data_IF_114433531849
#
_entry.id   IF_114433531849
#
_cell.length_a   1.000
_cell.length_b   1.000
_cell.length_c   1.000
_cell.angle_alpha   90.00
_cell.angle_beta   90.00
_cell.angle_gamma   90.00
#
_symmetry.space_group_name_H-M   'P 1'
#
loop_
_entity.id
_entity.type
_entity.pdbx_description
1 polymer ?
#
# COMPACT_ATOMS: atom_id res chain seq x y z
N UNK A 1 12.69 6.77 -19.86
CA UNK A 1 12.08 6.03 -19.16
C UNK A 1 13.20 5.52 -17.63
N UNK A 2 12.70 6.33 -16.46
CA UNK A 2 13.33 6.08 -15.41
C UNK A 2 12.50 5.98 -14.36
N UNK A 3 12.49 4.28 -13.87
CA UNK A 3 11.92 3.92 -12.81
C UNK A 3 12.11 2.09 -13.03
N UNK A 4 11.69 1.03 -11.88
CA UNK A 4 11.60 -0.10 -11.38
C UNK A 4 11.56 -0.66 -12.18
N UNK A 5 10.70 -0.55 -13.09
CA UNK A 5 9.88 -1.41 -14.45
C UNK A 5 10.77 -1.46 -15.50
N UNK A 6 11.77 -0.67 -15.67
CA UNK A 6 13.07 -1.09 -16.12
C UNK A 6 14.06 -2.09 -15.94
N UNK A 7 14.37 -1.92 -14.52
CA UNK A 7 14.85 -3.07 -14.02
C UNK A 7 14.26 -4.29 -14.12
N UNK A 8 12.86 -4.36 -14.03
CA UNK A 8 12.42 -5.59 -13.91
C UNK A 8 11.78 -5.96 -15.45
N UNK A 9 11.81 -5.36 -16.10
CA UNK A 9 11.94 -5.31 -17.79
C UNK A 9 13.24 -6.36 -18.43
N UNK A 10 14.45 -5.82 -17.63
CA UNK A 10 15.60 -6.08 -17.66
C UNK A 10 16.44 -7.12 -17.25
N UNK A 11 15.71 -8.02 -15.95
CA UNK A 11 15.92 -9.12 -15.28
C UNK A 11 15.08 -10.11 -15.66
N UNK A 12 13.72 -9.34 -16.03
CA UNK A 12 12.72 -10.90 -16.98
C UNK A 12 13.30 -11.10 -18.50
N UNK A 13 13.83 -10.28 -18.87
CA UNK A 13 14.38 -10.45 -20.44
C UNK A 13 15.40 -11.06 -20.12
N UNK A 14 15.59 -11.83 -19.25
CA UNK A 14 17.20 -12.48 -19.37
C UNK A 14 17.59 -14.02 -19.85
N UNK A 15 15.96 -14.36 -20.00
CA UNK A 15 15.37 -15.60 -20.73
C UNK A 15 15.68 -17.02 -19.45
N UNK A 16 15.76 -16.62 -18.31
CA UNK A 16 15.89 -17.45 -16.99
C UNK A 16 14.63 -17.74 -15.90
N UNK A 17 14.17 -18.80 -15.88
CA UNK A 17 13.50 -18.77 -14.36
C UNK A 17 13.61 -17.91 -13.44
N UNK A 18 14.92 -17.79 -13.03
CA UNK A 18 15.29 -17.45 -11.66
C UNK A 18 15.32 -16.12 -11.40
N UNK A 19 15.53 -15.07 -13.25
CA UNK A 19 15.66 -14.03 -13.00
C UNK A 19 14.26 -13.30 -13.13
N UNK A 20 13.16 -14.44 -13.67
CA UNK A 20 12.05 -13.87 -13.67
C UNK A 20 11.53 -14.16 -11.76
N UNK A 21 11.59 -14.98 -10.97
CA UNK A 21 11.41 -14.78 -10.25
C UNK A 21 11.85 -14.14 -9.04
N UNK A 22 13.04 -13.45 -9.34
CA UNK A 22 13.65 -12.37 -9.03
C UNK A 22 13.04 -11.16 -8.85
N UNK A 23 13.16 -10.75 -10.27
CA UNK A 23 12.15 -9.79 -10.51
C UNK A 23 10.67 -9.70 -9.68
N UNK A 24 9.81 -10.20 -9.77
CA UNK A 24 8.70 -10.73 -9.23
C UNK A 24 8.60 -10.53 -7.74
N UNK A 25 9.86 -11.50 -6.81
CA UNK A 25 9.91 -11.30 -5.61
C UNK A 25 10.18 -9.50 -5.17
N UNK A 26 10.74 -8.65 -5.88
CA UNK A 26 11.30 -7.52 -6.03
C UNK A 26 10.21 -6.30 -5.83
N UNK A 27 9.46 -6.68 -6.49
CA UNK A 27 8.15 -6.08 -6.79
C UNK A 27 7.13 -6.48 -5.64
N UNK A 28 6.77 -7.58 -5.51
CA UNK A 28 6.22 -8.03 -4.58
C UNK A 28 6.70 -7.47 -3.09
N UNK A 29 8.03 -7.61 -2.65
CA UNK A 29 8.90 -6.71 -1.40
C UNK A 29 8.72 -5.16 -1.45
N UNK A 30 8.29 -4.46 -2.89
CA UNK A 30 8.26 -3.06 -3.08
C UNK A 30 6.79 -2.53 -3.01
N UNK A 31 5.79 -3.89 -3.96
CA UNK A 31 4.73 -3.60 -3.28
C UNK A 31 3.72 -3.45 -1.64
N UNK A 32 4.12 -4.76 -1.38
CA UNK A 32 3.60 -5.52 -0.31
C UNK A 32 4.41 -4.96 1.07
N UNK A 33 5.43 -3.83 0.83
CA UNK A 33 6.24 -3.17 1.95
C UNK A 33 6.02 -2.67 3.13
N UNK A 34 4.54 -1.87 2.47
CA UNK A 34 3.72 -1.22 3.90
C UNK A 34 3.19 -2.46 4.74
N UNK A 35 2.25 -3.08 3.71
CA UNK A 35 1.60 -3.99 4.51
C UNK A 35 2.26 -5.23 5.05
N UNK A 36 3.63 -5.67 4.84
CA UNK A 36 4.18 -6.48 5.77
C UNK A 36 4.26 -5.86 7.72
N UNK A 37 4.80 -4.54 7.64
CA UNK A 37 5.19 -3.76 8.62
C UNK A 37 3.94 -3.79 9.76
N UNK A 38 2.47 -3.98 8.65
CA UNK A 38 1.20 -3.97 9.44
C UNK A 38 1.38 -5.43 9.99
N UNK A 39 1.27 -6.36 9.12
CA UNK A 39 1.72 -7.80 9.79
C UNK A 39 2.75 -8.19 10.75
N UNK A 40 3.89 -8.28 10.71
CA UNK A 40 4.80 -7.50 11.66
C UNK A 40 4.07 -7.55 13.35
N UNK A 41 4.12 -6.45 13.24
CA UNK A 41 3.42 -5.65 14.18
C UNK A 41 1.80 -6.09 14.73
N UNK A 42 0.89 -6.72 14.13
CA UNK A 42 0.28 -7.68 14.31
C UNK A 42 0.56 -9.23 15.20
N UNK A 43 1.49 -9.66 14.52
CA UNK A 43 1.98 -10.89 14.86
C UNK A 43 2.77 -10.79 15.92
N UNK A 44 3.55 -9.48 16.29
CA UNK A 44 4.65 -8.71 17.78
C UNK A 44 3.47 -8.92 18.87
N UNK A 45 2.52 -8.37 18.41
CA UNK A 45 1.54 -7.54 19.29
C UNK A 45 1.06 -9.09 19.73
N UNK A 46 0.51 -10.31 18.70
CA UNK A 46 0.00 -11.07 19.29
C UNK A 46 0.98 -12.50 19.53
N UNK A 47 2.52 -12.30 19.73
CA UNK A 47 3.36 -13.12 20.46
C UNK A 47 3.71 -12.61 21.79
N UNK A 48 3.72 -11.37 22.11
CA UNK A 48 4.61 -11.12 23.30
C UNK A 48 3.05 -10.30 23.68
N UNK A 49 1.70 -10.37 23.75
CA UNK A 49 1.07 -9.82 23.87
C UNK A 49 -0.36 -10.24 25.25
N UNK A 50 -0.02 -11.50 25.16
CA UNK A 50 -0.25 -12.36 26.35
C UNK A 50 0.09 -12.80 27.67
N UNK A 51 1.85 -11.65 27.80
CA UNK A 51 2.13 -11.60 28.97
C UNK A 51 1.33 -9.96 29.48
N UNK A 52 0.63 -9.26 29.03
CA UNK A 52 0.37 -8.37 29.18
C UNK A 52 -1.73 -7.85 29.11
N UNK A 53 -2.06 -8.88 28.32
CA UNK A 53 -3.73 -8.57 28.56
C UNK A 53 -4.29 -9.96 28.22
N UNK A 54 -5.63 -10.26 28.35
CA UNK A 54 -6.31 -11.30 27.95
C UNK A 54 -6.04 -11.92 26.47
N UNK A 55 -6.79 -13.12 26.54
CA UNK A 55 -6.38 -13.63 24.93
C UNK A 55 -7.75 -12.87 24.09
N UNK A 56 -8.73 -12.64 24.46
CA UNK A 56 -10.17 -12.09 24.26
C UNK A 56 -9.79 -10.71 23.96
N UNK A 57 -8.80 -9.85 24.91
CA UNK A 57 -8.41 -8.51 24.46
C UNK A 57 -7.37 -8.11 23.30
N UNK A 58 -6.51 -9.21 23.09
CA UNK A 58 -5.61 -9.33 21.86
C UNK A 58 -6.58 -9.35 20.98
N UNK A 59 -7.68 -10.43 21.02
CA UNK A 59 -8.59 -10.86 19.50
C UNK A 59 -9.49 -9.56 19.33
N UNK A 60 -10.10 -8.87 20.08
CA UNK A 60 -10.78 -7.61 20.08
C UNK A 60 -9.97 -6.70 19.29
N UNK A 61 -8.71 -6.75 19.56
CA UNK A 61 -7.76 -5.29 19.53
C UNK A 61 -7.50 -5.34 18.11
N UNK A 62 -6.98 -6.79 17.73
CA UNK A 62 -6.58 -7.08 16.53
C UNK A 62 -7.57 -7.25 15.75
N UNK A 63 -9.18 -7.58 15.99
CA UNK A 63 -10.23 -7.42 15.26
C UNK A 63 -10.39 -5.81 14.41
N UNK A 64 -10.58 -4.77 15.46
CA UNK A 64 -10.68 -3.13 15.59
C UNK A 64 -9.69 -2.96 14.15
N UNK A 65 -8.64 -3.01 14.40
CA UNK A 65 -7.39 -2.81 13.49
C UNK A 65 -7.65 -3.37 12.16
N UNK A 66 -7.29 -4.99 11.98
CA UNK A 66 -7.64 -5.36 10.97
C UNK A 66 -9.16 -4.83 10.06
N UNK A 67 -10.13 -4.67 11.02
CA UNK A 67 -11.29 -4.16 10.30
C UNK A 67 -11.63 -2.43 9.55
N UNK A 68 -10.85 -1.77 10.93
CA UNK A 68 -9.99 -0.34 10.18
C UNK A 68 -9.54 -0.31 9.31
N UNK A 69 -8.08 -0.94 8.90
CA UNK A 69 -7.55 -0.83 8.04
C UNK A 69 -8.15 -1.21 6.64
N UNK A 70 -8.86 -2.24 6.90
CA UNK A 70 -9.73 -2.98 5.60
C UNK A 70 -11.02 -1.83 4.67
N UNK A 71 -11.86 -0.73 5.76
CA UNK A 71 -12.15 0.18 5.64
C UNK A 71 -11.53 1.42 4.96
N UNK A 72 -10.79 1.42 5.55
CA UNK A 72 -9.65 2.59 5.31
C UNK A 72 -9.60 1.98 3.68
N UNK A 73 -9.03 0.96 3.36
CA UNK A 73 -8.38 0.50 2.06
C UNK A 73 -9.73 0.81 1.33
N UNK A 74 -10.90 0.14 1.55
CA UNK A 74 -11.96 -0.05 0.18
C UNK A 74 -12.40 1.28 -0.03
N UNK A 75 -12.55 2.32 1.20
CA UNK A 75 -12.95 3.70 1.02
C UNK A 75 -11.97 4.72 0.20
N UNK A 76 -10.37 4.38 0.28
CA UNK A 76 -9.25 5.30 -0.08
C UNK A 76 -8.91 4.29 -1.61
N UNK A 77 -9.63 3.17 -1.98
CA UNK A 77 -9.15 2.44 -3.35
C UNK A 77 -9.57 3.21 -4.51
N UNK A 78 -11.06 3.71 -5.12
CA UNK A 78 -11.00 4.39 -6.11
C UNK A 78 -10.37 5.81 -6.11
N UNK A 79 -9.71 6.73 -4.82
CA UNK A 79 -8.91 8.09 -5.35
C UNK A 79 -7.28 7.58 -5.54
N UNK A 80 -7.24 6.20 -5.07
CA UNK A 80 -5.77 5.95 -5.81
C UNK A 80 -5.56 5.18 -6.82
N UNK A 81 -6.80 4.40 -7.51
CA UNK A 81 -6.66 3.98 -8.74
C UNK A 81 -7.13 5.29 -9.90
N UNK A 82 -7.37 6.37 -9.58
CA UNK A 82 -7.53 7.14 -10.40
C UNK A 82 -6.30 7.78 -10.57
N UNK A 83 -5.26 7.77 -9.19
CA UNK A 83 -4.01 9.14 -8.85
C UNK A 83 -3.05 8.21 -9.43
N UNK A 84 -3.01 7.11 -9.46
CA UNK A 84 -1.76 5.68 -9.77
C UNK A 84 -2.31 5.80 -11.85
N UNK A 85 -3.13 6.08 -11.75
CA UNK A 85 -3.64 5.95 -13.62
C UNK A 85 -3.05 7.35 -13.91
N UNK A 86 -3.25 8.74 -13.43
CA UNK A 86 -2.63 9.72 -13.72
C UNK A 86 -1.12 9.60 -13.48
N UNK A 87 -1.02 9.78 -12.53
CA UNK A 87 0.77 9.54 -12.65
C UNK A 87 1.63 8.53 -13.61
N UNK A 88 1.10 7.35 -14.15
CA UNK A 88 1.19 6.47 -15.01
C UNK A 88 1.42 7.64 -16.55
N UNK A 89 0.56 8.03 -16.71
CA UNK A 89 0.02 8.95 -18.28
C UNK A 89 0.99 10.33 -17.87
N UNK A 90 1.32 10.72 -16.39
CA UNK A 90 2.32 12.14 -17.30
C UNK A 90 4.19 11.03 -16.52
N UNK A 91 4.28 10.23 -16.13
CA UNK A 91 5.34 9.84 -16.74
C UNK A 91 5.81 9.28 -18.02
N UNK A 92 4.73 8.91 -18.44
CA UNK A 92 4.76 8.47 -20.25
C UNK A 92 4.77 9.64 -20.91
N UNK A 93 3.81 10.62 -20.62
CA UNK A 93 4.50 12.12 -20.92
C UNK A 93 5.68 12.92 -20.70
N UNK A 94 6.35 12.47 -20.01
CA UNK A 94 7.53 13.13 -19.06
C UNK A 94 7.39 14.49 -18.41
N UNK A 95 6.12 14.11 -18.22
CA UNK A 95 5.80 15.92 -17.70
C UNK A 95 5.35 15.86 -15.85
N UNK A 96 5.98 15.93 -15.26
CA UNK A 96 5.99 15.84 -13.79
C UNK A 96 6.08 16.53 -12.98
N UNK A 97 5.83 17.69 -13.86
CA UNK A 97 5.20 19.18 -12.67
C UNK A 97 4.41 18.94 -11.74
N UNK A 98 2.92 18.66 -12.63
CA UNK A 98 1.96 18.60 -11.97
C UNK A 98 1.68 17.37 -10.73
N UNK A 99 2.64 16.54 -10.51
CA UNK A 99 2.80 15.19 -9.44
C UNK A 99 2.70 15.95 -7.88
N UNK A 100 3.13 16.59 -7.92
CA UNK A 100 3.56 16.71 -6.61
C UNK A 100 1.76 17.51 -5.76
N UNK A 101 1.44 18.57 -6.69
CA UNK A 101 -0.32 19.22 -6.52
C UNK A 101 -1.47 18.29 -6.76
N UNK A 102 -0.45 16.77 -7.55
CA UNK A 102 -2.15 15.84 -7.84
C UNK A 102 -2.49 14.82 -6.42
N UNK A 103 -0.55 14.57 -5.81
CA UNK A 103 -0.82 14.06 -4.54
C UNK A 103 -1.61 14.78 -3.03
N UNK A 104 -1.52 15.72 -3.12
CA UNK A 104 -1.60 17.09 -2.17
C UNK A 104 -3.24 16.75 -2.43
N UNK A 105 -3.82 17.05 -3.65
CA UNK A 105 -5.40 17.49 -4.05
C UNK A 105 -6.09 15.76 -3.88
N UNK A 106 -5.49 14.73 -4.07
CA UNK A 106 -5.82 13.29 -3.54
C UNK A 106 -5.91 13.04 -2.14
N UNK A 107 -5.19 13.58 -1.38
CA UNK A 107 -5.27 13.40 0.11
C UNK A 107 -6.34 14.33 0.80
N UNK A 108 -6.30 15.04 -0.05
CA UNK A 108 -7.52 16.21 0.26
C UNK A 108 -9.12 15.53 -0.32
N UNK A 109 -9.04 14.96 -1.44
CA UNK A 109 -10.55 14.33 -1.72
C UNK A 109 -10.27 13.08 -0.69
N UNK A 110 -9.39 11.86 -0.66
CA UNK A 110 -9.44 10.83 0.41
C UNK A 110 -9.84 11.69 1.51
N UNK A 111 -9.75 12.73 2.32
CA UNK A 111 -10.29 12.85 3.55
C UNK A 111 -11.27 13.59 3.78
N UNK A 112 -12.18 14.37 1.98
CA UNK A 112 -13.56 14.60 2.36
C UNK A 112 -14.55 13.61 2.33
N UNK A 113 -13.94 12.40 1.33
CA UNK A 113 -14.73 11.13 1.25
C UNK A 113 -14.94 10.53 2.80
N UNK A 114 -13.50 10.51 3.57
CA UNK A 114 -14.03 10.01 5.04
C UNK A 114 -14.54 11.30 6.32
N UNK A 115 -14.31 12.31 6.03
CA UNK A 115 -15.05 13.19 6.59
C UNK A 115 -16.49 12.87 7.35
N UNK A 116 -17.44 12.60 6.25
CA UNK A 116 -18.60 12.12 6.84
C UNK A 116 -18.58 11.11 7.37
N UNK A 117 -18.17 10.19 7.26
CA UNK A 117 -18.30 8.94 8.21
C UNK A 117 -17.33 8.79 9.37
N UNK A 118 -16.80 10.04 9.77
CA UNK A 118 -16.07 10.26 10.80
C UNK A 118 -16.74 10.91 12.25
N UNK A 119 -17.29 11.96 11.76
CA UNK A 119 -18.08 12.73 12.00
C UNK A 119 -19.54 12.32 12.84
N UNK A 120 -20.07 12.53 13.89
CA UNK A 120 -21.42 11.48 14.49
C UNK A 120 -22.35 12.59 14.09
#
# INVERSE_FOLDING_TARGET
MAGIGFVLDRLTSRGDLIGLARGYAHAAVSTSGGWLFTIVALSLVTYFGPSFASYADLSTFRLIVVYNFAFSLVLSGPVVLVLTRYLSDQIFARSVRGVPGMVIGGIIVSLLVAAPLAVP
#
